data_IF_577039130686
#
_entry.id   IF_577039130686
#
_cell.length_a   1.000
_cell.length_b   1.000
_cell.length_c   1.000
_cell.angle_alpha   90.00
_cell.angle_beta   90.00
_cell.angle_gamma   90.00
#
_symmetry.space_group_name_H-M   'P 1'
#
loop_
_entity.id
_entity.type
_entity.pdbx_description
1 polymer ?
#
# COMPACT_ATOMS: atom_id res chain seq x y z
N UNK A 1 21.01 17.63 -37.79
CA UNK A 1 19.82 18.04 -37.20
C UNK A 1 19.19 18.90 -38.57
N UNK A 2 18.05 19.37 -38.46
CA UNK A 2 17.46 20.17 -39.66
C UNK A 2 16.76 21.54 -38.75
N UNK A 3 16.97 21.58 -37.63
CA UNK A 3 16.31 22.67 -37.06
C UNK A 3 17.52 23.71 -36.41
N UNK A 4 18.54 23.56 -36.92
CA UNK A 4 20.07 24.41 -36.89
C UNK A 4 20.28 25.69 -37.91
N UNK A 5 19.39 25.05 -39.54
CA UNK A 5 18.83 26.04 -40.48
C UNK A 5 17.61 27.04 -40.49
N UNK A 6 18.61 28.03 -40.56
CA UNK A 6 17.07 29.39 -40.53
C UNK A 6 16.45 29.35 -41.56
N UNK A 7 16.97 29.03 -42.49
CA UNK A 7 16.31 29.06 -44.22
C UNK A 7 15.37 27.82 -44.58
N UNK A 8 13.73 27.94 -44.48
CA UNK A 8 13.29 27.22 -45.14
C UNK A 8 13.56 26.53 -45.82
N UNK A 9 14.25 26.98 -47.43
CA UNK A 9 14.62 26.34 -48.30
C UNK A 9 15.66 25.42 -48.49
N UNK A 10 16.51 25.43 -47.44
CA UNK A 10 17.46 24.45 -46.66
C UNK A 10 16.86 23.39 -46.09
N UNK A 11 15.93 23.59 -45.17
CA UNK A 11 14.86 22.89 -44.73
C UNK A 11 14.45 21.84 -45.73
N UNK A 12 13.46 22.20 -46.88
CA UNK A 12 13.04 21.51 -47.76
C UNK A 12 13.56 20.61 -48.77
N UNK A 13 15.12 21.23 -49.15
CA UNK A 13 16.30 20.45 -49.86
C UNK A 13 16.56 18.92 -48.97
N UNK A 14 16.91 19.32 -47.76
CA UNK A 14 17.17 18.35 -46.91
C UNK A 14 16.23 17.28 -46.65
N UNK A 15 15.07 17.93 -46.89
CA UNK A 15 14.00 16.51 -46.41
C UNK A 15 13.77 16.08 -47.93
N UNK A 16 13.86 16.59 -49.01
CA UNK A 16 13.71 16.16 -50.39
C UNK A 16 14.90 15.18 -50.73
N UNK A 17 16.59 15.47 -49.95
CA UNK A 17 17.42 14.67 -49.81
C UNK A 17 17.25 13.18 -48.95
N UNK A 18 16.77 13.40 -48.29
CA UNK A 18 16.47 12.50 -47.12
C UNK A 18 15.11 11.70 -47.63
N UNK A 19 14.34 12.08 -47.98
CA UNK A 19 13.43 11.47 -48.79
C UNK A 19 13.94 10.16 -50.10
N UNK A 20 14.96 10.74 -50.59
CA UNK A 20 15.17 10.63 -51.77
C UNK A 20 16.22 9.14 -51.55
N UNK A 21 16.93 9.36 -50.71
CA UNK A 21 18.36 8.24 -50.23
C UNK A 21 17.31 7.25 -49.20
N UNK A 22 16.39 7.74 -48.61
CA UNK A 22 15.22 6.81 -48.01
C UNK A 22 14.94 6.01 -49.39
N UNK A 23 14.20 6.18 -50.29
CA UNK A 23 13.63 5.69 -51.26
C UNK A 23 14.85 4.59 -52.34
N UNK A 24 16.01 5.36 -52.37
CA UNK A 24 17.04 4.69 -52.89
C UNK A 24 17.56 3.18 -52.06
N UNK A 25 17.71 3.59 -50.97
CA UNK A 25 17.76 2.33 -49.48
C UNK A 25 17.08 1.20 -49.88
N UNK A 26 15.60 1.67 -49.80
CA UNK A 26 14.17 0.76 -49.32
C UNK A 26 14.52 0.35 -50.77
N UNK A 27 14.75 0.82 -51.86
CA UNK A 27 14.76 0.00 -53.59
C UNK A 27 16.07 -1.04 -53.44
N UNK A 28 16.76 -0.53 -53.06
CA UNK A 28 18.48 -1.62 -53.06
C UNK A 28 18.28 -2.85 -51.89
N UNK A 29 17.47 -2.35 -51.02
CA UNK A 29 17.29 -3.99 -50.04
C UNK A 29 16.54 -4.80 -51.21
N UNK A 30 17.12 -5.41 -51.86
CA UNK A 30 16.72 -6.71 -52.99
C UNK A 30 15.75 -7.88 -51.37
N UNK A 31 14.75 -8.08 -52.61
CA UNK A 31 13.73 -9.16 -52.60
C UNK A 31 14.25 -10.23 -51.78
N UNK A 32 15.68 -10.68 -51.88
CA UNK A 32 16.44 -11.65 -51.42
C UNK A 32 16.21 -11.62 -49.83
N UNK A 33 16.27 -10.24 -49.11
CA UNK A 33 15.95 -9.86 -47.32
C UNK A 33 15.03 -10.75 -47.16
N UNK A 34 13.52 -10.41 -48.32
CA UNK A 34 12.39 -10.68 -47.43
C UNK A 34 12.14 -12.65 -47.80
N UNK A 35 13.28 -13.10 -48.16
CA UNK A 35 12.87 -14.34 -48.63
C UNK A 35 13.15 -15.59 -47.73
N UNK A 36 13.80 -14.77 -46.80
CA UNK A 36 14.07 -15.57 -45.76
C UNK A 36 13.22 -15.36 -44.28
N UNK A 37 12.56 -14.39 -44.62
CA UNK A 37 11.50 -14.84 -43.21
C UNK A 37 10.18 -15.41 -43.92
N UNK A 38 10.13 -16.45 -44.89
CA UNK A 38 9.00 -17.63 -44.90
C UNK A 38 9.23 -18.73 -43.76
N UNK A 39 9.59 -18.77 -42.73
CA UNK A 39 9.50 -19.97 -41.90
C UNK A 39 7.79 -19.70 -41.88
N UNK A 40 7.44 -21.48 -41.73
CA UNK A 40 5.94 -21.64 -41.44
C UNK A 40 5.51 -21.38 -40.20
N UNK A 41 4.34 -20.77 -39.48
CA UNK A 41 3.47 -20.49 -38.36
C UNK A 41 4.28 -21.00 -37.16
N UNK A 42 5.09 -19.82 -36.53
CA UNK A 42 5.70 -20.06 -35.65
C UNK A 42 4.69 -21.11 -34.47
N UNK A 43 4.61 -22.54 -33.91
CA UNK A 43 3.48 -22.89 -33.23
C UNK A 43 3.84 -22.37 -31.78
N UNK A 44 3.42 -21.87 -31.20
CA UNK A 44 3.69 -21.63 -29.72
C UNK A 44 3.42 -22.54 -29.21
N UNK A 45 4.13 -23.21 -28.18
CA UNK A 45 4.47 -24.18 -27.46
C UNK A 45 4.14 -23.82 -25.92
N UNK A 46 3.13 -23.63 -25.08
CA UNK A 46 2.51 -23.27 -23.83
C UNK A 46 3.71 -24.21 -22.96
N UNK A 47 4.67 -23.80 -22.40
CA UNK A 47 5.33 -24.67 -21.16
C UNK A 47 5.04 -23.56 -20.11
N UNK A 48 5.31 -24.57 -19.21
CA UNK A 48 4.83 -23.87 -17.33
C UNK A 48 5.60 -22.51 -17.15
N UNK A 49 5.88 -21.82 -18.56
CA UNK A 49 5.97 -20.43 -18.60
C UNK A 49 4.65 -19.63 -18.57
N UNK A 50 3.85 -19.69 -18.58
CA UNK A 50 2.12 -19.07 -18.52
C UNK A 50 2.32 -18.28 -18.08
N UNK A 51 2.85 -18.04 -16.72
CA UNK A 51 2.74 -16.65 -15.43
C UNK A 51 3.59 -15.43 -16.21
N UNK A 52 4.70 -15.68 -16.68
CA UNK A 52 5.65 -15.29 -17.66
C UNK A 52 4.74 -14.52 -18.43
N UNK A 53 4.23 -15.27 -19.78
CA UNK A 53 3.91 -15.19 -20.40
C UNK A 53 2.26 -14.15 -20.24
N UNK A 54 1.52 -14.93 -19.26
CA UNK A 54 0.60 -14.00 -18.78
C UNK A 54 1.07 -12.45 -18.77
N UNK A 55 1.90 -12.14 -17.64
CA UNK A 55 2.28 -11.07 -17.33
C UNK A 55 2.81 -10.17 -18.58
N UNK A 56 3.73 -10.77 -19.59
CA UNK A 56 4.24 -10.16 -20.82
C UNK A 56 2.67 -9.73 -21.72
N UNK A 57 1.69 -10.52 -21.91
CA UNK A 57 0.47 -10.00 -22.53
C UNK A 57 -0.14 -9.28 -21.93
N UNK A 58 0.20 -8.50 -20.74
CA UNK A 58 -0.67 -7.45 -20.43
C UNK A 58 -0.39 -5.99 -20.91
N UNK A 59 -1.73 -5.60 -21.91
CA UNK A 59 -1.23 -3.96 -22.22
C UNK A 59 -1.12 -3.19 -21.22
N UNK A 60 -1.42 -3.16 -20.18
CA UNK A 60 -1.18 -2.15 -19.18
C UNK A 60 -0.50 -2.78 -17.90
N UNK A 61 0.43 -2.40 -17.57
CA UNK A 61 2.17 -2.70 -16.73
C UNK A 61 0.94 -1.50 -15.21
N UNK A 62 0.59 -0.84 -15.48
CA UNK A 62 0.14 0.04 -14.49
C UNK A 62 -1.31 -1.30 -13.90
N UNK A 63 -2.42 -1.41 -14.60
CA UNK A 63 -3.21 -2.22 -13.94
C UNK A 63 -2.36 -3.27 -13.45
N UNK A 64 -1.35 -4.46 -13.92
CA UNK A 64 -0.71 -5.47 -13.77
C UNK A 64 -0.48 -5.17 -11.67
N UNK A 65 0.03 -3.84 -11.91
CA UNK A 65 0.95 -3.75 -10.70
C UNK A 65 -0.67 -3.25 -9.52
N UNK A 66 -1.40 -2.57 -10.29
CA UNK A 66 -2.43 -2.26 -9.66
C UNK A 66 -3.36 -4.02 -8.78
N UNK A 67 -3.36 -4.75 -10.00
CA UNK A 67 -3.79 -6.05 -9.03
C UNK A 67 -2.89 -6.91 -8.58
N UNK A 68 -1.53 -6.72 -8.47
CA UNK A 68 -1.05 -7.40 -7.76
C UNK A 68 -0.87 -6.62 -6.19
N UNK A 69 -0.91 -5.15 -6.42
CA UNK A 69 -0.95 -4.59 -4.94
C UNK A 69 -2.11 -4.91 -4.18
N UNK A 70 -3.46 -4.93 -5.13
CA UNK A 70 -4.89 -5.53 -4.94
C UNK A 70 -4.92 -7.29 -4.31
N UNK A 71 -4.19 -7.83 -4.63
CA UNK A 71 -4.07 -9.57 -4.28
C UNK A 71 -3.15 -8.84 -2.86
N UNK A 72 -1.87 -8.05 -2.93
CA UNK A 72 -1.28 -8.13 -1.23
C UNK A 72 -2.18 -7.66 -0.48
N UNK A 73 -2.83 -6.39 -0.82
CA UNK A 73 -4.13 -5.85 0.62
C UNK A 73 -5.25 -6.67 0.54
N UNK A 74 -5.42 -7.71 -0.21
CA UNK A 74 -6.47 -8.72 0.19
C UNK A 74 -5.72 -9.65 1.20
N UNK A 75 -4.47 -9.91 0.73
CA UNK A 75 -3.66 -10.94 1.53
C UNK A 75 -3.13 -10.45 2.73
N UNK A 76 -2.66 -9.17 2.77
CA UNK A 76 -2.51 -8.66 4.30
C UNK A 76 -3.67 -8.63 5.37
N UNK A 77 -4.57 -8.25 4.52
CA UNK A 77 -6.20 -7.92 5.62
C UNK A 77 -6.73 -10.01 6.07
N UNK A 78 -6.44 -10.36 5.19
CA UNK A 78 -6.74 -11.68 5.45
C UNK A 78 -5.84 -12.21 6.85
N UNK A 79 -4.48 -11.90 6.74
CA UNK A 79 -3.32 -12.30 7.74
C UNK A 79 -4.04 -11.17 9.07
N UNK A 80 -4.43 -9.95 8.63
CA UNK A 80 -4.60 -9.49 10.20
C UNK A 80 -5.55 -9.51 10.98
N UNK A 81 -7.28 -9.99 9.92
CA UNK A 81 -8.09 -10.40 10.84
C UNK A 81 -8.22 -11.97 11.25
N UNK A 82 -7.03 -12.77 11.55
CA UNK A 82 -6.84 -13.78 11.69
C UNK A 82 -8.01 -14.68 10.82
N UNK A 83 -7.06 -15.74 10.11
CA UNK A 83 -7.54 -17.49 10.43
C UNK A 83 -8.53 -17.10 11.40
N UNK A 84 -9.56 -16.76 12.20
CA UNK A 84 -10.64 -17.11 13.00
C UNK A 84 -10.38 -19.17 13.20
N UNK A 85 -9.40 -18.95 13.96
CA UNK A 85 -8.88 -20.41 14.67
C UNK A 85 -10.27 -21.14 15.08
N UNK A 86 -11.38 -21.64 14.31
CA UNK A 86 -11.96 -22.67 14.31
C UNK A 86 -11.51 -24.01 14.74
N UNK A 87 -11.35 -24.31 15.84
CA UNK A 87 -10.57 -25.15 16.67
C UNK A 87 -11.06 -26.92 16.19
N UNK A 88 -10.77 -27.16 14.61
CA UNK A 88 -11.62 -28.04 14.28
C UNK A 88 -11.40 -29.24 14.38
N UNK A 89 -9.97 -29.56 14.98
CA UNK A 89 -9.54 -30.71 15.46
C UNK A 89 -8.73 -31.46 16.95
N UNK A 90 -8.22 -30.26 17.52
CA UNK A 90 -7.34 -30.77 18.53
C UNK A 90 -8.01 -30.25 20.16
N UNK A 91 -8.67 -31.18 20.53
CA UNK A 91 -9.38 -31.03 21.99
C UNK A 91 -8.51 -31.20 23.09
N UNK A 92 -7.12 -31.99 22.93
CA UNK A 92 -6.45 -32.47 23.66
C UNK A 92 -4.89 -31.52 23.90
N UNK A 93 -4.49 -30.72 24.44
CA UNK A 93 -3.37 -29.78 25.29
C UNK A 93 -2.27 -30.10 24.88
N UNK A 94 -1.86 -31.28 24.36
CA UNK A 94 -0.10 -31.85 23.88
C UNK A 94 0.06 -30.81 22.80
N UNK A 95 1.32 -30.71 23.03
CA UNK A 95 2.28 -29.78 22.32
C UNK A 95 2.65 -30.31 20.98
N UNK A 96 2.64 -31.64 20.55
CA UNK A 96 2.07 -32.26 18.90
C UNK A 96 1.31 -31.94 18.56
N UNK A 97 -0.31 -31.82 19.15
CA UNK A 97 -0.88 -31.45 18.80
C UNK A 97 -1.58 -29.83 18.26
N UNK A 98 -0.98 -29.18 18.83
CA UNK A 98 -0.89 -27.73 19.05
C UNK A 98 -0.02 -27.03 17.09
N UNK A 99 1.25 -28.22 17.41
CA UNK A 99 1.96 -27.69 16.02
C UNK A 99 1.61 -28.64 14.96
N UNK A 100 0.82 -29.47 14.80
CA UNK A 100 0.15 -30.41 13.83
C UNK A 100 -1.27 -29.23 13.57
N UNK A 101 -1.94 -29.31 14.76
CA UNK A 101 -3.12 -27.89 14.16
C UNK A 101 -2.62 -26.72 13.50
N UNK A 102 -1.08 -26.05 14.17
CA UNK A 102 -0.79 -24.90 13.21
C UNK A 102 -0.40 -25.33 11.90
N UNK A 103 0.79 -25.96 11.49
CA UNK A 103 1.14 -26.42 10.01
C UNK A 103 -0.21 -26.87 9.51
N UNK A 104 -1.47 -27.72 9.81
CA UNK A 104 -2.43 -28.03 8.54
C UNK A 104 -3.09 -26.38 8.52
N UNK A 105 -3.61 -25.58 9.60
CA UNK A 105 -3.84 -24.55 9.87
C UNK A 105 -3.08 -23.55 8.21
N UNK A 106 -1.66 -23.15 8.02
CA UNK A 106 -0.95 -22.72 7.72
C UNK A 106 -1.14 -23.94 5.98
N UNK A 107 -1.20 -24.64 5.72
CA UNK A 107 -0.98 -25.46 4.65
C UNK A 107 -2.59 -25.37 3.93
N UNK A 108 -3.44 -25.32 4.82
CA UNK A 108 -5.16 -25.10 4.24
C UNK A 108 -4.90 -23.34 4.31
N UNK A 109 -4.37 -22.40 4.29
CA UNK A 109 -4.40 -21.23 4.55
C UNK A 109 -3.78 -21.05 2.78
N UNK A 110 -2.40 -21.77 2.69
CA UNK A 110 -1.65 -21.16 1.56
C UNK A 110 -2.44 -21.81 0.24
N UNK A 111 -3.00 -23.11 0.41
CA UNK A 111 -4.15 -23.48 -0.23
C UNK A 111 -4.81 -22.31 -0.95
N UNK A 112 -6.11 -22.00 -0.07
CA UNK A 112 -7.11 -21.23 0.27
C UNK A 112 -6.67 -19.99 -0.91
N UNK A 113 -5.43 -19.41 -0.18
CA UNK A 113 -4.96 -18.17 -0.64
C UNK A 113 -4.08 -18.40 -2.25
N UNK A 114 -3.76 -19.18 -2.24
CA UNK A 114 -3.35 -19.84 -4.00
C UNK A 114 -4.44 -19.82 -4.95
N UNK A 115 -5.64 -20.45 -4.54
CA UNK A 115 -6.86 -20.71 -5.47
C UNK A 115 -7.39 -19.23 -5.44
N UNK A 116 -7.65 -18.47 -4.38
CA UNK A 116 -8.19 -17.35 -4.47
C UNK A 116 -7.51 -16.22 -5.39
N UNK A 117 -6.19 -16.40 -5.41
CA UNK A 117 -5.16 -16.03 -5.85
C UNK A 117 -5.26 -15.73 -7.19
N UNK A 118 -5.56 -17.24 -7.98
CA UNK A 118 -5.44 -17.81 -9.31
C UNK A 118 -6.81 -16.71 -10.23
N UNK A 119 -8.14 -16.81 -9.25
CA UNK A 119 -9.12 -16.60 -9.27
C UNK A 119 -9.30 -15.00 -9.71
N UNK A 120 -8.46 -14.68 -8.46
CA UNK A 120 -8.40 -13.43 -8.35
C UNK A 120 -7.74 -12.31 -9.51
N UNK A 121 -6.41 -12.64 -9.76
CA UNK A 121 -6.09 -12.37 -11.12
C UNK A 121 -6.13 -12.91 -12.34
N UNK A 122 -7.15 -14.06 -12.38
CA UNK A 122 -7.52 -14.34 -13.94
C UNK A 122 -8.85 -13.41 -14.36
N UNK A 123 -9.70 -13.12 -13.37
CA UNK A 123 -11.08 -12.21 -13.32
C UNK A 123 -10.46 -10.81 -13.50
N UNK A 124 -9.63 -10.25 -12.42
CA UNK A 124 -9.37 -8.96 -12.17
C UNK A 124 -8.86 -8.78 -13.57
N UNK A 125 -7.50 -9.36 -14.18
CA UNK A 125 -6.79 -9.33 -15.23
C UNK A 125 -7.19 -9.34 -16.46
N UNK A 126 -8.64 -10.22 -16.59
CA UNK A 126 -9.30 -10.50 -17.76
C UNK A 126 -9.60 -8.98 -18.40
N UNK A 127 -9.71 -8.88 -19.87
CA UNK A 127 -9.55 -7.71 -20.56
C UNK A 127 -8.46 -6.82 -20.44
N UNK A 128 -7.68 -7.18 -20.09
CA UNK A 128 -6.34 -6.45 -20.48
C UNK A 128 -4.94 -6.66 -21.32
N UNK A 129 -5.63 -8.12 -22.02
CA UNK A 129 -4.61 -8.94 -22.66
C UNK A 129 -4.48 -8.36 -24.36
N UNK A 130 -3.17 -8.05 -24.93
CA UNK A 130 -2.83 -7.50 -25.86
C UNK A 130 -3.29 -7.93 -27.01
N UNK A 131 -3.86 -9.36 -27.28
CA UNK A 131 -3.77 -10.33 -28.31
C UNK A 131 -5.51 -10.19 -28.44
N UNK A 132 -6.28 -11.46 -27.22
CA UNK A 132 -7.68 -11.59 -26.99
C UNK A 132 -8.34 -9.96 -27.15
N UNK A 133 -9.09 -9.46 -27.74
CA UNK A 133 -9.71 -8.45 -27.79
C UNK A 133 -11.45 -8.86 -27.58
N UNK A 134 -12.20 -9.06 -26.73
CA UNK A 134 -13.59 -9.79 -26.19
C UNK A 134 -14.37 -8.55 -25.66
N UNK A 135 -15.18 -8.09 -25.49
CA UNK A 135 -16.24 -6.99 -24.79
C UNK A 135 -16.64 -8.40 -23.09
N UNK A 136 -16.63 -9.50 -23.70
CA UNK A 136 -16.74 -10.33 -22.59
C UNK A 136 -15.86 -10.41 -21.35
N UNK A 137 -14.45 -10.66 -22.05
CA UNK A 137 -13.01 -10.57 -21.05
C UNK A 137 -13.19 -8.98 -19.87
N UNK A 138 -13.76 -8.49 -20.86
CA UNK A 138 -13.62 -7.09 -20.30
C UNK A 138 -15.03 -7.17 -18.76
N UNK A 139 -15.84 -7.73 -19.34
CA UNK A 139 -16.87 -7.31 -18.38
C UNK A 139 -16.59 -8.92 -17.04
N UNK A 140 -16.09 -9.66 -17.98
CA UNK A 140 -15.52 -10.09 -16.33
C UNK A 140 -14.35 -9.70 -15.52
N UNK A 141 -13.85 -8.60 -16.95
CA UNK A 141 -12.71 -7.95 -15.93
C UNK A 141 -13.49 -6.94 -14.55
N UNK A 142 -14.85 -6.18 -15.06
CA UNK A 142 -15.01 -5.35 -14.41
C UNK A 142 -15.80 -6.16 -13.27
N UNK A 143 -16.92 -7.28 -13.53
CA UNK A 143 -17.23 -8.30 -12.71
C UNK A 143 -16.23 -8.56 -11.28
N UNK A 144 -14.50 -8.70 -11.78
CA UNK A 144 -13.85 -9.62 -10.58
C UNK A 144 -13.93 -8.25 -9.83
N UNK A 145 -13.63 -7.05 -10.84
CA UNK A 145 -13.07 -5.78 -9.35
C UNK A 145 -14.29 -5.80 -8.46
N UNK A 146 -15.28 -5.63 -8.99
CA UNK A 146 -16.58 -5.39 -8.14
C UNK A 146 -16.69 -6.53 -7.15
N UNK A 147 -16.28 -7.92 -7.38
CA UNK A 147 -16.55 -8.94 -6.36
C UNK A 147 -15.35 -8.93 -5.96
N UNK A 148 -14.54 -8.78 -5.59
CA UNK A 148 -13.08 -9.03 -5.40
C UNK A 148 -12.49 -7.55 -4.41
N UNK A 149 -12.73 -6.65 -5.10
CA UNK A 149 -12.27 -5.64 -4.42
C UNK A 149 -13.43 -4.41 -3.41
N UNK A 150 -14.34 -4.41 -4.29
CA UNK A 150 -15.91 -3.61 -3.53
C UNK A 150 -16.56 -4.65 -2.81
N UNK A 151 -16.86 -5.68 -2.63
CA UNK A 151 -17.98 -6.58 -1.98
C UNK A 151 -17.45 -6.82 -0.62
N UNK A 152 -15.89 -7.19 -0.63
CA UNK A 152 -15.05 -7.16 1.02
C UNK A 152 -15.45 -5.78 1.69
N UNK A 153 -15.54 -4.68 0.95
CA UNK A 153 -15.77 -3.90 1.70
C UNK A 153 -16.96 -3.81 2.65
N UNK A 154 -18.21 -4.27 1.98
CA UNK A 154 -19.81 -3.76 2.32
C UNK A 154 -19.88 -5.08 3.45
N UNK A 155 -19.47 -6.42 3.64
CA UNK A 155 -18.69 -7.06 4.49
C UNK A 155 -18.57 -7.25 5.73
N UNK A 156 -17.71 -5.70 6.00
CA UNK A 156 -16.91 -5.45 7.03
C UNK A 156 -17.91 -5.01 8.13
N UNK A 157 -18.50 -5.87 9.01
CA UNK A 157 -19.05 -5.20 9.67
C UNK A 157 -18.29 -4.69 10.81
N UNK A 158 -17.40 -4.75 11.07
CA UNK A 158 -16.14 -4.33 12.47
C UNK A 158 -16.52 -3.10 12.48
N UNK A 159 -16.34 -2.45 13.75
CA UNK A 159 -16.72 -0.87 14.27
C UNK A 159 -15.71 0.42 13.34
N UNK A 160 -16.60 1.63 13.06
CA UNK A 160 -15.72 2.52 12.66
C UNK A 160 -14.72 3.06 13.43
N UNK A 161 -14.45 2.34 14.62
CA UNK A 161 -13.43 3.09 15.48
C UNK A 161 -12.06 1.82 14.76
N UNK A 162 -11.88 1.73 14.76
CA UNK A 162 -10.72 0.67 14.28
C UNK A 162 -9.73 1.11 12.73
N UNK A 163 -8.99 2.22 13.39
CA UNK A 163 -8.09 3.26 12.22
C UNK A 163 -7.52 2.03 11.33
N UNK A 164 -7.15 0.64 11.73
CA UNK A 164 -6.42 -0.20 10.52
C UNK A 164 -7.76 -0.93 9.62
N UNK A 165 -8.80 -1.24 9.75
CA UNK A 165 -9.86 -1.21 9.11
C UNK A 165 -10.47 -0.04 7.83
N UNK A 166 -10.51 0.91 8.83
CA UNK A 166 -10.38 2.59 7.75
C UNK A 166 -9.58 2.46 7.08
N UNK A 167 -8.22 2.61 7.03
CA UNK A 167 -7.77 2.41 6.42
C UNK A 167 -7.30 1.39 5.30
N UNK A 168 -7.22 0.19 5.03
CA UNK A 168 -7.60 -0.90 4.37
C UNK A 168 -8.73 -0.34 3.49
N UNK A 169 -10.04 0.16 4.02
CA UNK A 169 -10.93 0.32 3.31
C UNK A 169 -10.77 1.28 2.26
N UNK A 170 -10.27 3.07 2.27
CA UNK A 170 -9.57 3.60 1.85
C UNK A 170 -8.49 2.97 1.00
N UNK A 171 -7.38 2.61 0.83
CA UNK A 171 -6.93 1.61 -0.46
C UNK A 171 -7.62 0.86 -0.70
N UNK A 172 -8.13 0.38 -0.77
CA UNK A 172 -8.72 -0.87 -1.69
C UNK A 172 -9.93 -0.24 -2.40
N UNK A 173 -10.95 1.19 -2.01
CA UNK A 173 -11.85 2.05 -2.97
C UNK A 173 -10.48 2.45 -3.87
N UNK A 174 -9.62 3.03 -3.41
CA UNK A 174 -8.31 3.49 -4.43
C UNK A 174 -7.80 2.90 -5.69
N UNK A 175 -7.87 1.66 -5.27
CA UNK A 175 -6.98 0.60 -5.86
C UNK A 175 -8.60 -0.31 -7.15
N UNK A 176 -9.52 -0.47 -6.45
CA UNK A 176 -11.10 -0.14 -7.10
C UNK A 176 -10.85 0.36 -7.87
N UNK A 177 -10.95 2.01 -7.72
CA UNK A 177 -11.37 2.77 -8.77
C UNK A 177 -10.40 2.91 -9.75
N UNK A 178 -9.65 3.23 -9.43
CA UNK A 178 -7.98 3.25 -10.43
C UNK A 178 -7.83 2.17 -11.40
N UNK A 179 -8.66 0.56 -10.40
CA UNK A 179 -8.84 -0.77 -11.55
C UNK A 179 -9.68 -0.43 -12.75
N UNK A 180 -10.67 0.46 -12.49
CA UNK A 180 -12.16 0.27 -12.68
C UNK A 180 -12.05 1.06 -13.98
N UNK A 181 -10.84 2.45 -13.69
CA UNK A 181 -10.62 3.36 -14.53
C UNK A 181 -9.77 2.71 -15.37
N UNK A 182 -8.50 1.85 -15.68
CA UNK A 182 -8.04 1.00 -16.34
C UNK A 182 -9.07 0.02 -17.26
N UNK A 183 -9.74 -0.02 -16.96
CA UNK A 183 -11.03 -1.59 -17.69
C UNK A 183 -11.82 -0.27 -18.48
N UNK A 184 -11.90 0.68 -18.12
CA UNK A 184 -13.31 1.53 -18.73
C UNK A 184 -12.47 2.24 -19.63
N UNK A 185 -11.05 2.51 -19.45
CA UNK A 185 -10.04 2.49 -20.88
C UNK A 185 -9.64 1.57 -21.91
N UNK A 186 -9.98 0.98 -21.54
CA UNK A 186 -9.52 -0.59 -22.48
C UNK A 186 -10.64 -0.63 -22.98
N UNK A 187 -12.20 -0.75 -22.75
CA UNK A 187 -13.48 -0.92 -22.98
C UNK A 187 -13.66 0.36 -24.28
N UNK A 188 -13.05 1.75 -23.72
CA UNK A 188 -12.95 2.82 -24.78
C UNK A 188 -12.20 2.66 -25.91
N UNK A 189 -10.92 1.99 -25.56
CA UNK A 189 -10.20 1.67 -26.98
C UNK A 189 -10.86 0.17 -27.89
N UNK A 190 -11.66 -0.46 -27.30
CA UNK A 190 -12.51 -0.94 -28.46
C UNK A 190 -13.23 -0.68 -29.06
N UNK A 191 -13.87 0.28 -28.55
CA UNK A 191 -15.14 1.39 -29.19
C UNK A 191 -14.85 2.55 -29.87
N UNK A 192 -13.68 2.87 -30.00
CA UNK A 192 -13.09 3.61 -30.78
C UNK A 192 -12.30 3.30 -31.94
N UNK A 193 -12.37 4.18 -33.15
CA UNK A 193 -11.17 3.42 -34.44
C UNK A 193 -9.92 4.15 -34.09
N UNK A 194 -8.71 3.42 -34.76
CA UNK A 194 -7.72 3.57 -34.70
C UNK A 194 -6.94 4.51 -35.31
N UNK A 195 -8.03 5.11 -36.40
CA UNK A 195 -7.80 6.57 -37.06
C UNK A 195 -8.39 7.59 -35.86
N UNK A 196 -9.65 7.53 -35.60
CA UNK A 196 -9.66 8.56 -34.79
C UNK A 196 -8.95 8.80 -32.69
N UNK A 197 -8.38 7.47 -33.01
CA UNK A 197 -6.94 7.67 -31.82
C UNK A 197 -6.17 8.44 -32.25
N UNK A 198 -5.73 7.72 -33.92
CA UNK A 198 -4.28 8.47 -33.81
C UNK A 198 -4.44 9.79 -34.51
N UNK A 199 -5.88 10.64 -34.88
CA UNK A 199 -5.70 11.84 -35.08
C UNK A 199 -5.54 12.53 -33.75
N UNK A 200 -5.95 12.16 -32.39
CA UNK A 200 -5.83 12.95 -31.34
C UNK A 200 -4.38 12.54 -29.81
N UNK A 201 -3.50 13.39 -30.52
CA UNK A 201 -2.13 12.99 -29.52
C UNK A 201 -2.85 12.73 -28.26
N UNK A 202 -3.51 13.74 -27.46
CA UNK A 202 -4.19 12.93 -25.99
C UNK A 202 -4.75 11.62 -26.07
N UNK A 203 -5.05 11.08 -26.64
CA UNK A 203 -6.26 10.28 -27.25
C UNK A 203 -5.11 8.81 -27.05
N UNK A 204 -4.52 9.37 -28.32
CA UNK A 204 -3.42 8.01 -28.26
C UNK A 204 -2.18 8.01 -27.20
N UNK A 205 -1.87 9.01 -26.35
CA UNK A 205 -1.53 9.42 -25.22
C UNK A 205 -2.05 8.37 -24.18
N UNK A 206 -3.22 8.57 -23.74
CA UNK A 206 -3.77 7.54 -22.62
C UNK A 206 -4.73 5.76 -23.22
N UNK A 207 -4.29 5.69 -24.38
CA UNK A 207 -5.21 4.57 -24.54
C UNK A 207 -4.11 3.81 -25.12
N UNK A 208 -2.93 4.16 -25.82
CA UNK A 208 -1.96 3.21 -26.40
C UNK A 208 -1.61 2.27 -25.54
N UNK A 209 -1.68 2.36 -24.04
CA UNK A 209 -1.21 1.41 -23.04
C UNK A 209 0.51 1.36 -22.76
N UNK A 210 0.78 0.58 -21.89
CA UNK A 210 2.14 0.93 -21.14
C UNK A 210 3.00 -0.08 -22.76
N UNK A 211 2.32 -1.23 -22.87
CA UNK A 211 3.47 -2.15 -23.51
C UNK A 211 3.32 -2.02 -24.77
N UNK A 212 2.05 -1.27 -25.42
CA UNK A 212 3.04 -1.06 -27.23
C UNK A 212 3.94 0.73 -26.81
N UNK A 213 3.99 1.30 -26.06
CA UNK A 213 4.50 2.60 -26.14
C UNK A 213 6.28 1.77 -26.10
N UNK A 214 6.21 0.94 -25.10
CA UNK A 214 7.93 0.14 -24.46
C UNK A 214 8.08 -0.25 -25.70
N UNK A 215 7.08 -1.45 -26.28
CA UNK A 215 7.52 -1.87 -27.75
C UNK A 215 7.70 -1.25 -28.56
N UNK A 216 7.18 -0.14 -29.09
CA UNK A 216 7.71 1.21 -29.54
C UNK A 216 8.96 2.04 -29.30
N UNK A 217 8.95 1.96 -28.10
CA UNK A 217 9.99 2.80 -27.66
C UNK A 217 11.66 1.40 -27.48
N UNK A 218 11.49 0.02 -27.47
CA UNK A 218 12.07 -0.88 -27.87
C UNK A 218 12.62 -0.80 -29.92
N UNK A 219 11.38 -0.69 -30.77
CA UNK A 219 11.96 -0.72 -31.95
C UNK A 219 12.56 0.74 -32.12
N UNK A 220 12.92 1.62 -31.90
CA UNK A 220 12.69 3.12 -31.59
C UNK A 220 14.68 2.98 -31.65
N UNK A 221 14.87 2.50 -29.93
CA UNK A 221 16.18 1.72 -30.00
C UNK A 221 16.52 1.23 -30.47
N UNK A 222 16.20 0.28 -31.42
CA UNK A 222 17.12 -0.96 -32.59
C UNK A 222 16.92 -0.05 -33.23
N UNK A 223 16.37 0.49 -33.92
CA UNK A 223 16.58 1.34 -35.62
C UNK A 223 17.61 2.40 -35.21
N UNK A 224 17.44 3.47 -33.99
CA UNK A 224 18.80 3.98 -33.43
C UNK A 224 20.22 3.39 -33.42
N UNK A 225 19.96 2.42 -33.10
CA UNK A 225 21.22 2.11 -32.35
C UNK A 225 21.86 1.04 -34.11
N UNK A 226 21.06 0.95 -35.09
CA UNK A 226 21.67 0.30 -36.54
C UNK A 226 21.81 1.29 -37.24
N UNK A 227 21.37 2.81 -37.60
CA UNK A 227 21.69 4.15 -37.62
C UNK A 227 22.98 4.53 -37.22
N UNK A 228 23.30 4.37 -35.91
CA UNK A 228 24.52 4.44 -35.25
C UNK A 228 25.93 4.09 -35.38
N UNK A 229 25.50 2.40 -35.81
CA UNK A 229 26.42 1.17 -36.18
C UNK A 229 26.86 1.80 -37.75
N UNK A 230 25.89 2.00 -38.69
CA UNK A 230 25.88 2.47 -39.95
C UNK A 230 26.38 4.05 -39.95
N UNK A 231 26.54 4.79 -38.98
CA UNK A 231 27.31 6.00 -39.11
C UNK A 231 28.89 6.03 -38.24
N UNK A 232 28.83 4.78 -37.50
CA UNK A 232 30.07 5.00 -37.05
C UNK A 232 30.96 4.29 -38.00
N UNK A 233 30.33 2.91 -38.65
CA UNK A 233 30.83 2.57 -39.69
C UNK A 233 31.52 3.42 -41.16
N UNK A 234 30.46 4.14 -41.61
CA UNK A 234 30.67 5.61 -42.25
C UNK A 234 31.70 6.32 -42.04
N UNK A 235 31.89 6.88 -40.66
CA UNK A 235 32.38 7.46 -40.22
C UNK A 235 34.21 7.06 -40.41
N UNK A 236 34.45 5.92 -39.75
CA UNK A 236 35.41 4.51 -39.93
C UNK A 236 36.20 4.29 -41.32
N UNK A 237 35.67 4.80 -42.12
CA UNK A 237 35.57 4.43 -43.52
C UNK A 237 35.54 5.02 -44.28
N UNK A 238 35.07 6.24 -44.16
CA UNK A 238 34.90 7.68 -44.41
C UNK A 238 36.24 8.34 -44.35
N UNK A 239 37.65 8.23 -45.11
CA UNK A 239 38.91 9.12 -45.02
C UNK A 239 38.82 10.59 -44.80
N UNK A 240 38.73 10.76 -43.25
CA UNK A 240 38.49 12.58 -43.25
C UNK A 240 39.75 13.14 -44.26
N UNK A 241 39.47 14.03 -44.88
CA UNK A 241 40.19 14.46 -46.38
C UNK A 241 41.63 14.87 -45.30
N UNK A 242 42.50 13.66 -44.79
CA UNK A 242 44.10 14.59 -44.59
C UNK A 242 44.88 14.21 -45.72
N UNK A 243 44.62 15.20 -46.82
CA UNK A 243 45.03 15.31 -48.15
C UNK A 243 46.34 15.05 -47.67
N UNK A 244 47.18 14.47 -48.73
CA UNK A 244 48.66 13.89 -49.33
C UNK A 244 49.11 12.37 -48.85
N UNK A 245 48.72 11.59 -48.15
CA UNK A 245 49.50 10.39 -47.74
C UNK A 245 49.09 9.21 -48.41
N UNK A 246 49.62 8.56 -48.84
CA UNK A 246 49.06 6.72 -49.82
C UNK A 246 49.16 6.18 -49.08
N UNK A 247 47.91 5.43 -49.74
CA UNK A 247 47.31 4.01 -49.23
C UNK A 247 48.40 2.90 -48.26
N UNK A 248 48.40 2.44 -47.23
CA UNK A 248 48.70 1.63 -46.64
C UNK A 248 47.49 1.10 -45.64
N UNK A 249 46.87 -0.09 -45.46
CA UNK A 249 46.36 -0.65 -44.53
C UNK A 249 44.70 -0.14 -44.31
N UNK A 250 43.31 -0.07 -44.70
CA UNK A 250 42.51 0.44 -45.04
C UNK A 250 42.03 -0.11 -43.53
N UNK A 251 42.28 -1.41 -43.27
CA UNK A 251 42.01 -1.82 -42.04
C UNK A 251 42.41 -1.72 -40.68
N UNK A 252 43.80 -1.87 -40.81
CA UNK A 252 44.53 -0.93 -39.77
C UNK A 252 44.24 0.51 -39.72
N UNK A 253 43.73 1.45 -40.15
CA UNK A 253 43.34 2.38 -39.83
C UNK A 253 42.42 2.48 -39.24
N UNK A 254 41.06 1.67 -40.02
CA UNK A 254 40.17 1.14 -38.84
C UNK A 254 40.10 0.81 -37.70
N UNK A 255 40.81 -0.19 -37.31
CA UNK A 255 40.94 -0.53 -35.76
C UNK A 255 41.05 0.54 -35.15
N UNK A 256 42.18 1.70 -35.77
CA UNK A 256 43.37 2.36 -34.45
C UNK A 256 42.00 3.49 -34.72
N UNK A 257 41.05 4.05 -35.56
CA UNK A 257 39.84 4.49 -35.83
C UNK A 257 39.26 4.14 -34.49
N UNK A 258 38.80 2.82 -35.02
CA UNK A 258 38.08 2.06 -33.63
C UNK A 258 38.12 2.28 -32.22
N UNK A 259 39.42 2.09 -32.05
CA UNK A 259 40.25 2.69 -30.66
C UNK A 259 40.36 3.93 -30.19
N UNK A 260 40.31 4.65 -30.51
CA UNK A 260 40.00 6.13 -30.71
C UNK A 260 38.73 6.59 -30.33
N UNK A 261 38.13 6.26 -30.57
CA UNK A 261 36.62 6.61 -30.77
C UNK A 261 35.77 5.69 -29.92
N UNK A 262 36.33 4.38 -29.04
CA UNK A 262 35.68 3.96 -28.08
C UNK A 262 36.00 4.58 -26.76
N UNK A 263 37.13 5.07 -27.03
CA UNK A 263 36.81 5.72 -25.27
C UNK A 263 36.39 7.21 -25.20
N UNK A 264 35.61 7.74 -25.96
CA UNK A 264 35.04 8.61 -26.12
C UNK A 264 33.77 8.29 -24.94
N UNK A 265 33.83 8.78 -23.53
CA UNK A 265 32.71 8.80 -22.56
C UNK A 265 31.64 9.56 -22.67
N UNK A 266 30.64 9.49 -22.72
CA UNK A 266 29.43 10.68 -22.33
C UNK A 266 29.54 11.04 -20.81
N UNK A 267 29.44 12.13 -20.58
CA UNK A 267 28.84 13.32 -19.30
C UNK A 267 27.72 12.69 -19.10
N UNK A 268 27.39 11.77 -18.05
CA UNK A 268 26.18 11.31 -17.57
C UNK A 268 25.52 12.35 -16.19
N UNK A 269 25.09 13.32 -16.31
CA UNK A 269 24.48 14.28 -14.97
C UNK A 269 24.24 13.77 -14.21
N UNK A 270 24.70 12.71 -13.10
CA UNK A 270 24.69 11.92 -11.60
C UNK A 270 23.27 11.15 -11.71
N UNK A 271 22.77 11.22 -10.52
CA UNK A 271 21.32 10.91 -9.70
C UNK A 271 20.14 11.40 -10.49
N UNK A 272 19.84 12.95 -10.61
CA UNK A 272 18.90 13.55 -11.03
C UNK A 272 19.01 13.01 -12.35
N UNK A 273 19.90 13.62 -13.26
CA UNK A 273 19.85 13.34 -14.72
C UNK A 273 19.36 11.69 -15.25
N UNK A 274 19.85 10.76 -14.24
CA UNK A 274 19.44 9.30 -14.36
C UNK A 274 17.97 9.25 -14.39
N UNK A 275 17.40 9.48 -13.37
CA UNK A 275 16.01 9.83 -13.02
C UNK A 275 15.05 10.92 -14.02
N UNK A 276 15.82 11.42 -14.45
CA UNK A 276 14.84 12.64 -15.55
C UNK A 276 14.90 11.71 -16.85
N UNK A 277 15.95 11.31 -17.52
CA UNK A 277 16.58 10.29 -18.27
C UNK A 277 15.15 8.80 -18.11
N UNK A 278 15.02 8.20 -17.47
CA UNK A 278 14.03 7.17 -17.03
C UNK A 278 12.37 7.76 -16.93
N UNK A 279 12.49 8.58 -16.56
CA UNK A 279 10.97 9.25 -16.49
C UNK A 279 10.49 9.66 -17.95
N UNK A 280 11.36 10.38 -18.50
CA UNK A 280 11.33 10.74 -19.93
C UNK A 280 11.28 9.40 -21.14
N UNK A 281 11.84 8.71 -20.94
CA UNK A 281 12.01 7.45 -21.35
C UNK A 281 13.19 7.76 -22.56
N UNK A 282 13.63 8.62 -22.52
CA UNK A 282 14.95 8.57 -23.32
C UNK A 282 16.13 7.60 -23.00
N UNK A 283 16.25 7.80 -21.93
CA UNK A 283 17.07 6.17 -21.52
C UNK A 283 17.01 4.92 -22.55
N UNK A 284 15.59 4.77 -21.99
CA UNK A 284 15.15 3.90 -22.66
C UNK A 284 14.67 3.47 -24.45
N UNK A 285 14.80 4.77 -24.85
CA UNK A 285 14.72 5.22 -26.35
C UNK A 285 16.39 5.12 -27.05
N UNK A 286 16.94 5.43 -26.14
CA UNK A 286 18.87 5.30 -26.26
C UNK A 286 19.31 4.32 -26.58
N UNK A 287 19.12 3.50 -25.43
CA UNK A 287 20.10 2.32 -24.92
C UNK A 287 18.86 1.20 -24.47
N UNK A 288 17.84 0.82 -24.99
CA UNK A 288 16.97 0.36 -24.76
C UNK A 288 17.01 -1.06 -24.72
N UNK A 289 18.16 -1.71 -25.55
CA UNK A 289 18.68 -3.40 -25.78
C UNK A 289 19.46 -3.41 -24.78
N UNK A 290 20.34 -2.85 -24.30
CA UNK A 290 21.50 -2.45 -23.66
C UNK A 290 21.21 -2.01 -22.14
N UNK A 291 19.99 -1.46 -21.73
CA UNK A 291 20.16 -0.54 -20.24
C UNK A 291 19.97 -2.10 -19.41
N UNK A 292 21.64 -1.75 -19.03
CA UNK A 292 21.84 -2.69 -18.27
C UNK A 292 20.43 -2.93 -16.50
N UNK A 293 20.03 -4.12 -16.78
CA UNK A 293 19.11 -4.73 -15.81
C UNK A 293 19.59 -4.53 -14.39
N UNK A 294 20.63 -4.56 -14.05
CA UNK A 294 21.38 -3.87 -12.89
C UNK A 294 21.27 -2.29 -13.06
N UNK A 295 21.18 -1.02 -13.66
CA UNK A 295 20.67 0.17 -13.60
C UNK A 295 19.38 0.53 -13.23
N UNK A 296 18.38 -0.54 -14.28
CA UNK A 296 16.99 -0.69 -13.63
C UNK A 296 16.57 -1.19 -12.01
N UNK A 297 17.53 -2.54 -11.52
CA UNK A 297 17.88 -2.99 -10.41
C UNK A 297 17.73 -1.65 -8.73
N UNK A 298 19.02 -0.85 -9.62
CA UNK A 298 19.57 -0.05 -8.31
C UNK A 298 18.62 1.01 -8.65
N UNK A 299 17.71 1.38 -9.31
CA UNK A 299 16.96 2.29 -9.42
C UNK A 299 15.66 2.28 -8.74
N UNK A 300 15.44 1.34 -8.66
CA UNK A 300 14.16 -0.15 -7.86
C UNK A 300 14.35 -0.51 -6.82
N UNK A 301 15.61 -0.51 -6.33
CA UNK A 301 16.19 -0.74 -4.90
C UNK A 301 16.05 0.46 -4.24
N UNK A 302 16.15 2.09 -4.67
CA UNK A 302 16.41 2.76 -4.22
C UNK A 302 15.06 3.21 -4.06
N UNK A 303 14.24 2.87 -4.76
CA UNK A 303 13.08 3.80 -4.58
C UNK A 303 12.29 2.44 -3.71
N UNK A 304 12.45 1.20 -3.28
CA UNK A 304 11.67 0.25 -2.50
C UNK A 304 13.01 0.70 -1.02
N UNK A 305 13.93 1.59 -1.13
CA UNK A 305 14.39 1.33 0.33
C UNK A 305 13.78 2.97 0.89
N UNK A 306 13.62 3.65 -0.18
CA UNK A 306 12.94 4.83 0.23
C UNK A 306 11.69 5.08 0.85
N UNK A 307 10.69 4.23 0.32
CA UNK A 307 9.15 3.42 0.76
C UNK A 307 9.27 2.76 2.01
N UNK A 308 9.89 2.24 2.23
CA UNK A 308 10.47 1.54 3.61
C UNK A 308 10.68 2.31 4.37
N UNK A 309 11.70 3.16 4.05
CA UNK A 309 12.46 3.93 5.11
C UNK A 309 11.34 5.08 5.35
N UNK A 310 10.11 5.61 4.70
CA UNK A 310 8.87 6.24 4.87
C UNK A 310 8.18 5.32 5.88
N UNK A 311 8.03 4.59 5.21
CA UNK A 311 6.57 3.31 6.32
C UNK A 311 7.76 3.44 7.83
N UNK A 312 8.77 3.11 7.63
CA UNK A 312 10.07 2.73 9.03
C UNK A 312 9.68 3.80 9.54
N UNK A 313 9.55 5.45 9.24
CA UNK A 313 9.48 6.51 10.01
C UNK A 313 8.13 6.94 10.78
N UNK A 314 7.40 6.47 9.68
CA UNK A 314 6.10 6.62 9.82
C UNK A 314 5.66 5.78 11.11
N UNK A 315 6.03 4.32 11.12
CA UNK A 315 5.94 3.78 12.25
C UNK A 315 6.50 4.20 13.47
N UNK A 316 7.77 4.02 13.29
CA UNK A 316 8.47 4.80 14.42
C UNK A 316 7.74 6.02 15.18
N UNK A 317 7.65 7.14 14.35
CA UNK A 317 6.58 8.12 14.77
C UNK A 317 5.57 7.83 15.51
N UNK A 318 4.86 6.91 14.95
CA UNK A 318 3.55 6.56 15.77
C UNK A 318 3.81 6.16 17.06
N UNK A 319 5.07 5.20 17.22
CA UNK A 319 5.25 4.91 18.34
C UNK A 319 6.15 5.64 19.38
N UNK A 320 6.39 6.85 18.86
CA UNK A 320 6.97 7.90 19.73
C UNK A 320 5.65 8.58 20.05
N UNK A 321 4.55 9.24 19.35
CA UNK A 321 3.47 9.50 19.81
C UNK A 321 3.02 8.78 20.89
N UNK A 322 2.70 7.43 20.91
CA UNK A 322 2.85 6.34 21.73
C UNK A 322 3.22 6.72 22.89
N UNK A 323 4.68 7.20 22.93
CA UNK A 323 5.44 6.65 23.84
C UNK A 323 5.61 8.12 25.01
N UNK A 324 5.06 9.31 24.07
CA UNK A 324 4.48 10.32 24.89
C UNK A 324 2.95 10.83 24.96
N UNK A 325 2.43 10.15 26.42
CA UNK A 325 1.13 9.81 26.32
C UNK A 325 1.12 11.74 26.97
N UNK A 326 0.77 12.50 25.46
CA UNK A 326 0.29 14.09 25.52
C UNK A 326 0.07 14.40 27.10
N UNK A 327 0.78 14.95 27.77
CA UNK A 327 0.90 15.71 29.45
C UNK A 327 -0.68 15.53 29.81
N UNK A 328 -1.04 14.03 30.28
CA UNK A 328 -2.04 13.88 30.90
C UNK A 328 -2.13 14.34 32.30
N UNK A 329 -1.23 14.68 32.90
CA UNK A 329 -1.45 15.39 33.82
C UNK A 329 -1.66 16.29 34.25
N UNK A 330 -3.05 17.01 33.90
CA UNK A 330 -3.86 17.45 34.11
C UNK A 330 -5.53 17.54 33.92
N UNK A 331 -5.71 16.04 34.41
CA UNK A 331 -6.69 15.73 34.38
C UNK A 331 -7.04 16.00 35.61
N UNK A 332 -8.25 16.66 36.50
CA UNK A 332 -8.60 17.23 37.46
C UNK A 332 -10.12 16.04 38.01
N UNK A 333 -10.15 15.40 38.83
CA UNK A 333 -11.14 14.85 38.89
C UNK A 333 -11.78 15.92 40.26
N UNK A 334 -12.98 16.13 39.98
CA UNK A 334 -13.61 16.44 41.27
C UNK A 334 -14.72 15.66 41.49
N UNK A 335 -15.28 15.23 42.54
CA UNK A 335 -15.93 14.13 43.41
C UNK A 335 -16.77 15.00 44.42
N UNK A 336 -17.74 15.09 44.42
CA UNK A 336 -18.55 16.10 45.48
C UNK A 336 -18.59 14.53 46.76
N UNK A 337 -18.57 15.02 47.90
CA UNK A 337 -18.53 13.48 49.01
C UNK A 337 -19.84 13.24 49.12
N UNK A 338 -20.54 13.73 49.14
CA UNK A 338 -22.05 13.92 49.21
C UNK A 338 -22.93 12.85 48.13
N UNK A 339 -22.23 12.43 47.10
CA UNK A 339 -23.06 11.46 46.10
C UNK A 339 -22.35 10.54 46.08
N UNK A 340 -21.26 10.05 47.29
CA UNK A 340 -20.66 8.88 47.03
C UNK A 340 -21.30 8.19 48.56
N UNK A 341 -21.26 6.59 48.43
CA UNK A 341 -21.88 5.67 49.32
C UNK A 341 -21.08 5.07 49.59
N UNK A 342 -20.39 4.95 50.86
CA UNK A 342 -19.02 3.73 51.32
C UNK A 342 -20.56 2.62 52.29
N UNK A 343 -20.27 1.70 51.89
CA UNK A 343 -20.91 0.46 52.71
C UNK A 343 -20.05 0.08 53.90
N UNK A 344 -20.93 -0.15 54.78
CA UNK A 344 -20.32 -0.44 56.02
C UNK A 344 -20.50 -1.75 56.01
N UNK A 345 -19.62 -2.80 56.42
CA UNK A 345 -19.84 -4.63 56.66
C UNK A 345 -19.32 -4.40 57.97
N UNK A 346 -20.44 -4.99 59.15
CA UNK A 346 -20.44 -5.59 60.61
C UNK A 346 -19.77 -4.69 61.49
N UNK A 347 -20.30 -3.23 60.49
CA UNK A 347 -20.03 -1.42 61.35
C UNK A 347 -18.39 -1.46 61.16
N UNK A 348 -17.83 -1.78 60.26
CA UNK A 348 -16.52 -1.12 59.44
C UNK A 348 -16.49 -1.14 58.27
N UNK A 349 -15.70 0.38 58.05
CA UNK A 349 -16.38 0.70 56.61
C UNK A 349 -15.31 -0.46 55.84
N UNK A 350 -16.52 -0.62 54.42
CA UNK A 350 -15.53 -1.71 53.36
C UNK A 350 -14.25 -0.91 52.73
N UNK A 351 -13.79 0.67 53.18
CA UNK A 351 -12.64 1.31 52.23
C UNK A 351 -13.06 1.73 50.75
N UNK A 352 -14.43 1.03 50.61
CA UNK A 352 -14.43 1.31 48.71
C UNK A 352 -16.24 2.05 49.03
N UNK A 353 -15.92 3.13 48.10
CA UNK A 353 -16.99 4.08 48.14
C UNK A 353 -17.46 4.17 46.33
N UNK A 354 -18.33 3.91 45.98
CA UNK A 354 -19.39 4.12 44.49
C UNK A 354 -19.92 5.90 44.83
N UNK A 355 -19.52 6.70 43.91
CA UNK A 355 -19.51 8.07 43.78
C UNK A 355 -20.28 8.48 42.36
N UNK A 356 -21.13 8.83 42.75
CA UNK A 356 -22.38 9.80 41.26
C UNK A 356 -21.43 10.95 41.17
N UNK A 357 -21.81 11.21 39.95
CA UNK A 357 -21.64 12.24 39.33
C UNK A 357 -19.88 13.19 39.24
N UNK A 358 -19.26 12.56 39.04
CA UNK A 358 -17.65 12.47 39.10
C UNK A 358 -17.57 12.91 38.14
N UNK A 359 -17.12 14.52 38.38
CA UNK A 359 -16.40 15.63 36.85
C UNK A 359 -15.23 15.62 36.25
N UNK A 360 -14.88 15.55 35.54
CA UNK A 360 -13.63 15.12 34.73
C UNK A 360 -13.39 16.69 34.11
N UNK A 361 -12.37 17.19 35.17
CA UNK A 361 -12.00 18.66 34.04
C UNK A 361 -10.59 18.44 33.68
N UNK A 362 -10.89 18.87 31.81
CA UNK A 362 -8.93 18.79 31.22
C UNK A 362 -9.43 17.92 30.45
N UNK A 363 -8.81 19.08 29.22
CA UNK A 363 -8.49 18.75 27.67
C UNK A 363 -7.95 17.22 27.55
N UNK A 364 -8.74 16.19 27.01
CA UNK A 364 -8.23 14.65 26.85
C UNK A 364 -8.49 13.92 27.81
N UNK A 365 -9.39 14.08 29.07
CA UNK A 365 -10.46 13.44 29.96
C UNK A 365 -11.18 12.54 29.84
N UNK A 366 -12.43 13.30 28.79
CA UNK A 366 -13.01 12.23 27.97
C UNK A 366 -12.68 11.69 26.90
N UNK A 367 -12.64 10.69 26.74
CA UNK A 367 -12.68 9.73 25.11
C UNK A 367 -11.77 8.62 25.22
N UNK A 368 -10.68 8.15 26.20
CA UNK A 368 -10.12 7.31 26.18
C UNK A 368 -10.46 5.98 26.90
N UNK A 369 -11.18 5.39 25.70
CA UNK A 369 -11.44 4.24 25.98
C UNK A 369 -10.10 3.22 26.10
N UNK A 370 -9.46 2.92 27.40
CA UNK A 370 -8.61 1.58 27.37
C UNK A 370 -9.37 0.84 27.30
N UNK A 371 -8.97 -0.39 26.55
CA UNK A 371 -9.33 -1.52 26.42
C UNK A 371 -8.28 -1.93 27.69
N UNK A 372 -8.84 -2.71 28.77
CA UNK A 372 -8.10 -3.09 29.86
C UNK A 372 -9.16 -4.09 30.48
N UNK A 373 -9.10 -5.39 30.27
CA UNK A 373 -9.28 -7.04 30.92
C UNK A 373 -10.77 -7.37 31.34
N UNK A 374 -11.68 -7.77 30.62
CA UNK A 374 -12.86 -8.91 31.08
C UNK A 374 -12.56 -9.32 32.10
N UNK A 375 -13.24 -8.68 33.19
CA UNK A 375 -14.03 -8.96 34.46
C UNK A 375 -15.22 -8.70 35.08
N UNK A 376 -16.09 -8.22 33.92
CA UNK A 376 -17.26 -7.59 34.05
C UNK A 376 -18.23 -8.68 35.23
N UNK A 377 -18.05 -10.09 35.83
CA UNK A 377 -18.45 -10.93 36.73
C UNK A 377 -18.15 -10.20 37.57
N UNK A 378 -16.67 -9.80 38.04
CA UNK A 378 -16.53 -9.01 39.43
C UNK A 378 -16.80 -8.05 39.82
N UNK A 379 -17.22 -7.05 38.79
CA UNK A 379 -18.35 -5.79 38.84
C UNK A 379 -19.26 -6.27 39.10
N UNK A 380 -20.08 -7.13 38.88
CA UNK A 380 -21.59 -7.58 38.58
C UNK A 380 -21.32 -8.11 39.73
N UNK A 381 -20.63 -8.40 40.70
CA UNK A 381 -20.42 -9.41 42.20
C UNK A 381 -20.45 -8.25 43.14
N UNK A 382 -19.56 -6.98 42.84
CA UNK A 382 -19.49 -6.28 43.91
C UNK A 382 -20.44 -4.82 43.79
N UNK A 383 -21.07 -4.82 42.83
CA UNK A 383 -22.50 -4.03 42.50
C UNK A 383 -23.50 -4.82 43.91
N UNK A 384 -23.87 -6.37 43.18
CA UNK A 384 -24.63 -7.40 44.35
C UNK A 384 -24.38 -7.12 45.62
N UNK A 385 -23.50 -6.33 46.32
CA UNK A 385 -23.32 -6.30 47.54
C UNK A 385 -23.68 -5.09 48.07
N UNK A 386 -23.47 -4.04 47.15
CA UNK A 386 -23.77 -2.45 47.39
C UNK A 386 -25.67 -2.89 47.63
N UNK A 387 -26.10 -2.63 48.78
CA UNK A 387 -27.62 -2.86 49.22
C UNK A 387 -28.45 -1.46 47.90
N UNK A 388 -29.72 -1.84 47.92
CA UNK A 388 -30.17 -0.67 47.02
C UNK A 388 -30.82 0.47 47.76
N UNK A 389 -30.95 1.25 47.35
CA UNK A 389 -31.41 2.73 47.30
C UNK A 389 -32.10 2.66 48.23
N UNK A 390 -32.24 3.17 49.30
CA UNK A 390 -33.37 3.64 50.53
C UNK A 390 -34.32 3.99 49.69
N UNK A 391 -35.48 3.84 49.43
CA UNK A 391 -36.93 4.11 48.64
C UNK A 391 -37.23 3.82 47.33
N UNK A 392 -36.04 3.21 46.76
CA UNK A 392 -35.98 1.93 45.70
C UNK A 392 -35.60 0.65 45.46
N UNK A 393 -36.62 -0.29 44.84
CA UNK A 393 -36.04 -1.59 44.75
C UNK A 393 -35.03 -2.24 43.42
N UNK A 394 -34.72 -0.74 43.22
CA UNK A 394 -33.35 -0.81 41.91
C UNK A 394 -31.79 -0.66 42.37
N UNK A 395 -30.93 -1.52 41.93
CA UNK A 395 -29.66 -2.28 42.93
C UNK A 395 -29.21 -0.33 42.07
N UNK A 396 -27.99 -0.06 42.42
CA UNK A 396 -27.36 1.10 42.05
C UNK A 396 -26.60 1.08 40.83
N UNK A 397 -26.71 -0.20 40.14
CA UNK A 397 -26.01 -0.87 38.83
C UNK A 397 -27.03 -1.89 38.01
N UNK A 398 -28.09 -1.25 38.63
CA UNK A 398 -29.52 -1.85 37.53
C UNK A 398 -29.81 -0.40 36.31
N UNK A 399 -29.41 0.36 36.91
CA UNK A 399 -29.48 2.14 36.45
C UNK A 399 -27.95 2.64 35.36
N UNK A 400 -26.82 1.42 35.75
CA UNK A 400 -25.88 1.91 34.86
C UNK A 400 -25.91 1.26 33.33
N UNK A 401 -26.41 0.15 33.68
CA UNK A 401 -26.78 -0.73 32.30
C UNK A 401 -26.95 -0.13 31.00
N UNK A 402 -27.83 0.96 30.67
CA UNK A 402 -28.09 1.66 29.78
C UNK A 402 -26.64 1.97 28.64
N UNK A 403 -25.56 2.08 28.98
CA UNK A 403 -24.15 2.30 28.31
C UNK A 403 -22.96 1.50 28.27
N UNK A 404 -22.82 1.46 27.09
CA UNK A 404 -22.15 -0.02 26.57
C UNK A 404 -20.74 -0.07 27.01
N UNK A 405 -19.70 0.96 26.94
CA UNK A 405 -18.55 1.35 26.94
C UNK A 405 -17.75 1.80 28.42
N UNK A 406 -16.45 1.39 28.20
CA UNK A 406 -15.49 1.95 28.61
C UNK A 406 -15.17 1.84 30.32
N UNK A 407 -14.05 1.36 30.69
CA UNK A 407 -13.11 1.50 31.81
C UNK A 407 -12.04 2.06 31.31
N UNK A 408 -11.43 3.03 32.99
CA UNK A 408 -10.65 3.54 33.00
C UNK A 408 -10.05 4.00 34.15
N UNK A 409 -8.68 3.55 34.50
CA UNK A 409 -8.28 3.68 35.90
C UNK A 409 -7.37 5.00 36.23
N UNK A 410 -7.75 5.93 37.09
CA UNK A 410 -7.38 7.15 37.19
C UNK A 410 -6.00 7.25 38.77
N UNK A 411 -5.09 7.47 38.15
CA UNK A 411 -4.10 8.09 39.47
C UNK A 411 -4.10 9.67 39.21
N UNK A 412 -4.81 10.09 40.58
CA UNK A 412 -4.90 11.74 40.53
C UNK A 412 -4.15 12.30 41.15
N UNK A 413 -2.95 13.24 41.72
CA UNK A 413 -2.39 13.88 42.21
C UNK A 413 -3.26 15.08 42.71
N UNK A 414 -3.85 15.43 43.34
CA UNK A 414 -4.51 16.70 44.19
C UNK A 414 -3.17 17.73 44.44
N UNK A 415 -3.58 18.91 44.06
CA UNK A 415 -2.89 20.40 44.01
C UNK A 415 -3.61 21.26 45.34
N UNK A 416 -3.44 20.73 46.55
CA UNK A 416 -3.30 21.56 47.64
C UNK A 416 -4.33 21.72 48.85
N UNK A 417 -3.66 21.46 49.70
CA UNK A 417 -3.50 21.69 51.65
C UNK A 417 -4.03 20.66 52.42
N UNK A 418 -4.84 19.32 52.23
CA UNK A 418 -4.43 18.87 53.15
C UNK A 418 -5.52 17.32 52.21
N UNK A 419 -4.86 16.18 51.78
CA UNK A 419 -4.69 15.39 50.66
C UNK A 419 -5.11 14.14 51.13
N UNK A 420 -6.16 13.69 51.02
CA UNK A 420 -6.21 12.29 50.34
C UNK A 420 -6.27 11.90 49.26
N UNK A 421 -5.38 10.85 49.03
CA UNK A 421 -5.02 10.17 47.65
C UNK A 421 -5.81 9.11 47.52
N UNK A 422 -6.60 8.56 46.77
CA UNK A 422 -7.33 7.70 45.80
C UNK A 422 -7.06 7.09 44.22
N UNK A 423 -6.51 5.91 44.43
CA UNK A 423 -6.94 5.57 43.08
C UNK A 423 -8.71 5.16 43.18
N UNK A 424 -8.62 5.80 41.66
CA UNK A 424 -9.79 5.79 40.68
C UNK A 424 -10.03 4.24 39.84
N UNK A 425 -10.74 3.20 40.40
CA UNK A 425 -10.53 1.68 40.09
C UNK A 425 -11.39 1.48 38.38
N UNK A 426 -12.48 2.31 38.68
CA UNK A 426 -13.50 2.10 37.66
C UNK A 426 -14.12 3.29 37.41
N UNK A 427 -14.59 3.83 36.28
CA UNK A 427 -16.11 4.43 36.24
C UNK A 427 -16.76 4.48 35.13
N UNK A 428 -17.83 4.24 34.47
CA UNK A 428 -18.70 4.43 33.72
C UNK A 428 -19.33 5.71 33.58
N UNK A 429 -19.40 6.51 32.47
CA UNK A 429 -19.80 7.39 31.86
C UNK A 429 -20.71 7.70 31.62
N UNK A 430 -21.84 8.51 31.78
CA UNK A 430 -23.39 8.75 30.96
C UNK A 430 -23.75 9.86 31.01
N UNK A 431 -22.38 10.62 30.49
CA UNK A 431 -22.63 12.09 29.86
C UNK A 431 -20.84 12.73 29.41
N UNK A 432 -21.00 13.67 28.75
CA UNK A 432 -19.32 14.23 28.13
C UNK A 432 -18.39 13.78 29.25
N UNK A 433 -18.99 14.67 29.74
CA UNK A 433 -17.64 14.64 31.30
C UNK A 433 -18.40 14.26 33.05
N UNK A 434 -19.10 13.31 33.34
CA UNK A 434 -19.91 12.79 34.01
C UNK A 434 -19.91 11.60 34.15
N UNK A 435 -19.39 11.02 35.30
CA UNK A 435 -19.50 9.30 35.43
C UNK A 435 -19.70 8.99 37.11
N UNK A 436 -20.11 7.78 37.24
CA UNK A 436 -20.18 7.64 38.13
C UNK A 436 -19.01 6.17 38.52
N UNK A 437 -18.44 6.14 39.76
CA UNK A 437 -16.77 5.71 39.64
C UNK A 437 -16.94 4.91 41.35
N UNK A 438 -16.18 3.79 40.98
CA UNK A 438 -15.99 3.21 41.96
C UNK A 438 -14.54 3.71 42.74
N UNK A 439 -14.25 4.03 43.99
CA UNK A 439 -13.21 4.61 44.32
C UNK A 439 -12.87 3.74 45.65
N UNK A 440 -10.90 3.66 46.12
CA UNK A 440 -10.70 2.68 47.15
C UNK A 440 -10.33 1.57 46.53
N UNK A 441 -10.49 0.98 45.76
CA UNK A 441 -10.00 -0.39 45.15
C UNK A 441 -8.41 -0.25 44.36
N UNK A 442 -7.64 -1.71 44.99
CA UNK A 442 -6.70 -1.95 44.16
C UNK A 442 -6.50 -2.24 42.88
N UNK A 443 -6.01 -2.00 41.48
CA UNK A 443 -5.96 -2.72 40.07
C UNK A 443 -5.92 -3.39 39.82
N UNK A 444 -4.88 -3.90 40.87
CA UNK A 444 -4.19 -5.39 40.44
C UNK A 444 -5.27 -6.59 41.66
N UNK A 445 -5.55 -5.82 43.27
CA UNK A 445 -5.55 -7.07 43.86
C UNK A 445 -6.87 -6.99 44.50
N UNK A 446 -7.84 -5.89 44.12
CA UNK A 446 -9.28 -5.57 44.25
C UNK A 446 -9.66 -5.46 46.29
N UNK A 447 -7.83 -5.29 46.77
CA UNK A 447 -8.09 -4.79 48.42
C UNK A 447 -8.58 -3.44 48.69
N UNK A 448 -9.26 -3.21 49.36
CA UNK A 448 -9.72 -2.17 49.83
C UNK A 448 -8.18 -1.13 49.97
N UNK A 449 -8.32 -0.03 49.06
CA UNK A 449 -7.15 0.93 49.39
C UNK A 449 -7.51 2.00 50.49
N UNK A 450 -6.38 1.99 51.70
CA UNK A 450 -6.80 3.14 52.84
C UNK A 450 -6.08 4.21 51.80
N UNK A 451 -7.00 5.14 51.68
CA UNK A 451 -6.76 6.74 51.88
C UNK A 451 -5.70 7.21 52.59
N UNK A 452 -4.49 7.62 51.77
CA UNK A 452 -3.08 8.22 52.18
C UNK A 452 -3.24 9.48 52.40
N UNK A 453 -3.09 9.84 53.48
CA UNK A 453 -2.92 11.53 54.22
C UNK A 453 -3.36 12.15 55.27
N UNK A 454 -2.98 13.00 56.06
CA UNK A 454 -2.94 13.40 57.09
C UNK A 454 -4.51 13.98 57.23
N UNK A 455 -5.66 13.99 57.71
CA UNK A 455 -7.15 13.49 58.12
C UNK A 455 -8.21 12.85 57.35
N UNK A 456 -7.07 11.73 56.68
CA UNK A 456 -8.43 10.63 56.02
C UNK A 456 -8.91 9.94 56.73
N UNK A 457 -8.42 9.82 57.68
CA UNK A 457 -9.03 8.70 58.12
C UNK A 457 -10.49 9.19 58.96
N UNK A 458 -10.70 10.20 58.77
CA UNK A 458 -12.52 10.24 58.72
C UNK A 458 -12.95 10.26 57.81
N UNK A 459 -12.70 10.06 56.48
CA UNK A 459 -13.59 9.40 55.43
C UNK A 459 -14.03 8.50 55.47
N UNK A 460 -15.12 8.13 55.15
CA UNK A 460 -15.72 6.91 55.14
C UNK A 460 -15.18 6.20 54.03
#
# INVERSE_FOLDING_TARGET
DPDNFQDDSQKRGLRKLNNSIRGEIMNGLDDSVIAVTEHGPVSKKYTLSTVDFAVDNFRSKAQLLLVWFGFLCIFLRYLTNGVRKKDIVCKSEHFGCKVAQSIFNWVVLMLLLSLIGIVYFISVGSGNDVYRRSYLDIVVGVAGVVVFLILPLQFSTESLGDWKNAFFRVVFIIIASLTLVCQCLNAARLSFSDEFIGSNKFLSRILAGSNARDEMKFKSAAVFKVNRMLENAYNLHHPTHSRGQVHEGTNELALLNFTKVSDKTEVVGGFKWAWKSFLTGDLKRKEGIWLQTRLIAGLMAQLLFSIIGIIGLSIAWHYVIGLYPGDTTNCNISVNPESCYAPEVDGTSSGIAACTGVMFEGDGCAGRSLDIVNNIELFWYTCQLIPPNPGTNETVCDSVVAYDNAYATFEGESTNNEVCKAQVTTCVFYEENTAACLLGMQPESFMPYQFEGPGCESIP
#
